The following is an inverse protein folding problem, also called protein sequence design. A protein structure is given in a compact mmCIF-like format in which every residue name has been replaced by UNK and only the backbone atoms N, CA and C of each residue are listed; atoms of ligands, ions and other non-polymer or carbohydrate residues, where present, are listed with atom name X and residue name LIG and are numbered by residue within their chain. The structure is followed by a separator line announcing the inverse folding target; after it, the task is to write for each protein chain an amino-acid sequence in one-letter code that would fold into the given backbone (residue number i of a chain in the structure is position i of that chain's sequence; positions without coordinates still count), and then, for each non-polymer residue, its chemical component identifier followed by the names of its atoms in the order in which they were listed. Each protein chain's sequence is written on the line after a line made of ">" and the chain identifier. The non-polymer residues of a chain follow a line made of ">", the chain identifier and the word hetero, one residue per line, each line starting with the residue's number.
data_IF_261206452688
#
_entry.id   IF_261206452688
#
_cell.length_a   1.000
_cell.length_b   1.000
_cell.length_c   1.000
_cell.angle_alpha   90.00
_cell.angle_beta   90.00
_cell.angle_gamma   90.00
#
_symmetry.space_group_name_H-M   'P 1'
#
loop_
_entity.id
_entity.type
_entity.pdbx_description
1 polymer ?
#
# COMPACT_ATOMS: atom_id res chain seq x y z
N UNK A 1 -1.41 13.38 -8.31
CA UNK A 1 -0.11 13.72 -7.49
C UNK A 1 0.72 13.44 -7.96
N UNK A 2 0.89 11.94 -9.43
CA UNK A 2 1.89 12.06 -10.14
C UNK A 2 2.79 10.32 -9.54
N UNK A 3 2.88 10.39 -8.36
CA UNK A 3 3.43 9.42 -7.51
C UNK A 3 2.79 8.15 -8.12
N UNK A 4 3.61 7.14 -8.46
CA UNK A 4 3.37 5.32 -8.81
C UNK A 4 2.45 5.23 -7.87
N UNK A 5 1.63 3.88 -8.30
CA UNK A 5 1.41 2.84 -6.96
C UNK A 5 2.58 2.07 -6.19
N UNK A 6 1.78 2.56 -4.70
CA UNK A 6 2.59 2.13 -4.21
C UNK A 6 2.61 0.49 -3.30
N UNK A 7 3.16 -0.25 -3.06
CA UNK A 7 2.65 -1.61 -2.30
C UNK A 7 3.33 -1.42 -0.84
N UNK A 8 4.28 -0.35 -0.84
CA UNK A 8 4.66 -0.28 0.59
C UNK A 8 4.58 1.20 1.06
N UNK A 9 3.49 1.45 0.79
CA UNK A 9 2.86 2.37 1.58
C UNK A 9 2.15 1.96 2.81
N UNK A 10 2.35 3.08 3.88
CA UNK A 10 1.78 2.90 4.88
C UNK A 10 0.28 2.45 4.98
N UNK A 11 -0.24 3.19 4.04
CA UNK A 11 -2.05 2.88 4.17
C UNK A 11 -2.38 1.77 3.41
N UNK A 12 -1.56 1.20 2.78
CA UNK A 12 -1.70 -0.38 1.98
C UNK A 12 -2.07 -0.93 2.71
N UNK A 13 -3.62 -1.83 2.34
CA UNK A 13 -4.06 -3.20 2.94
C UNK A 13 -3.23 -4.37 2.71
N UNK A 14 -3.08 -4.88 3.97
CA UNK A 14 -2.50 -6.28 3.67
C UNK A 14 -3.60 -7.78 2.66
N UNK A 15 -2.73 -8.29 2.09
CA UNK A 15 -3.45 -9.45 1.37
C UNK A 15 -4.89 -10.42 1.96
N UNK A 16 -4.78 -9.95 3.14
CA UNK A 16 -5.94 -10.96 4.32
C UNK A 16 -6.90 -9.64 4.56
N UNK A 17 -7.17 -8.58 4.23
CA UNK A 17 -7.71 -7.65 5.28
C UNK A 17 -9.30 -7.92 4.49
N UNK A 18 -9.85 -7.98 6.07
CA UNK A 18 -11.22 -8.44 6.63
C UNK A 18 -11.42 -9.13 5.79
N UNK A 19 -10.61 -10.58 5.25
CA UNK A 19 -10.86 -11.98 5.26
C UNK A 19 -11.42 -12.64 6.12
N UNK A 20 -12.64 -13.44 6.10
CA UNK A 20 -13.29 -14.12 7.03
C UNK A 20 -13.53 -15.72 6.71
N UNK A 21 -12.60 -16.11 5.41
CA UNK A 21 -12.46 -17.21 4.90
C UNK A 21 -11.29 -18.01 4.58
N UNK A 22 -10.33 -16.91 5.34
CA UNK A 22 -8.94 -16.93 5.28
C UNK A 22 -8.36 -16.61 3.95
N UNK A 23 -8.68 -16.65 2.85
CA UNK A 23 -8.43 -16.33 1.85
C UNK A 23 -8.15 -14.63 1.16
N UNK A 24 -7.05 -14.96 0.73
CA UNK A 24 -6.83 -13.73 0.34
C UNK A 24 -7.61 -12.67 -0.42
N UNK A 25 -7.94 -11.66 0.28
CA UNK A 25 -8.97 -10.55 -0.69
C UNK A 25 -8.28 -9.39 -1.63
N UNK A 26 -7.04 -9.58 -1.40
CA UNK A 26 -6.30 -8.55 -2.32
C UNK A 26 -5.38 -9.15 -3.04
N UNK A 27 -5.31 -9.39 -4.84
CA UNK A 27 -4.03 -9.64 -5.06
C UNK A 27 -3.36 -8.95 -5.91
N UNK A 28 -1.91 -8.96 -6.16
CA UNK A 28 -1.29 -7.90 -7.34
C UNK A 28 -0.90 -8.41 -8.71
N UNK A 29 -1.66 -7.94 -9.59
CA UNK A 29 -2.42 -8.28 -10.73
C UNK A 29 -0.88 -8.69 -11.60
N UNK A 30 0.07 -8.07 -11.54
CA UNK A 30 1.37 -8.73 -12.12
C UNK A 30 1.74 -10.19 -11.18
N UNK A 31 2.03 -10.18 -10.42
CA UNK A 31 2.82 -10.88 -8.89
C UNK A 31 1.90 -11.40 -7.96
N UNK A 32 0.99 -12.38 -8.01
CA UNK A 32 0.12 -13.15 -6.97
C UNK A 32 0.82 -13.04 -5.76
N UNK A 33 2.30 -13.53 -5.59
CA UNK A 33 2.70 -13.99 -4.45
C UNK A 33 3.29 -12.72 -3.97
N UNK A 34 3.48 -11.31 -4.39
CA UNK A 34 3.84 -10.14 -4.03
C UNK A 34 3.38 -10.11 -2.62
N UNK A 35 4.28 -9.93 -1.77
CA UNK A 35 3.99 -9.38 -0.31
C UNK A 35 3.71 -7.99 0.17
N UNK A 36 2.85 -7.34 0.40
CA UNK A 36 2.40 -5.64 0.50
C UNK A 36 1.02 -5.91 1.96
N UNK A 37 1.58 -4.57 2.15
CA UNK A 37 0.21 -4.42 3.53
C UNK A 37 0.75 -4.10 4.79
N UNK A 38 2.69 -4.86 4.53
CA UNK A 38 3.03 -4.84 5.74
C UNK A 38 4.42 -4.05 6.34
N UNK A 39 3.94 -3.08 5.51
CA UNK A 39 4.69 -1.59 6.08
C UNK A 39 4.69 -1.04 7.60
N UNK A 40 5.59 -0.45 8.00
CA UNK A 40 5.70 0.00 9.88
C UNK A 40 6.20 1.56 9.42
N UNK A 41 6.05 1.85 8.92
CA UNK A 41 6.94 3.44 8.61
C UNK A 41 6.13 3.81 7.25
N UNK A 42 5.83 5.08 6.71
CA UNK A 42 5.63 6.03 5.84
C UNK A 42 6.51 5.45 4.68
N UNK A 43 5.93 5.61 3.40
CA UNK A 43 7.28 5.03 2.26
C UNK A 43 7.26 6.63 1.86
N UNK A 44 8.41 6.55 0.70
CA UNK A 44 8.41 7.71 0.09
C UNK A 44 7.18 8.52 -0.43
N UNK A 45 6.58 7.97 -0.81
CA UNK A 45 5.72 7.94 -1.53
C UNK A 45 4.59 8.60 -0.82
N UNK A 46 4.05 8.24 0.11
CA UNK A 46 3.89 8.14 1.59
C UNK A 46 3.75 10.04 1.81
N UNK A 47 5.29 10.33 1.66
CA UNK A 47 5.76 11.40 2.46
C UNK A 47 5.35 12.68 1.49
N UNK A 48 5.48 12.57 0.09
CA UNK A 48 5.92 13.38 -0.92
C UNK A 48 4.32 13.98 -1.43
N UNK A 49 3.10 12.78 -0.72
CA UNK A 49 2.26 13.45 -1.33
C UNK A 49 1.46 14.21 0.13
N UNK A 50 2.08 14.39 1.11
CA UNK A 50 1.55 15.16 2.20
C UNK A 50 2.27 16.05 2.31
N UNK A 51 3.65 16.42 2.29
CA UNK A 51 4.32 17.50 1.94
C UNK A 51 3.95 18.04 0.68
N UNK A 52 2.94 17.95 -0.42
CA UNK A 52 2.85 18.09 -1.86
C UNK A 52 1.55 19.17 -1.03
N UNK A 53 0.23 17.86 -0.42
CA UNK A 53 -1.07 18.47 -0.39
C UNK A 53 -0.81 19.85 0.99
N UNK A 54 -0.25 20.08 1.96
CA UNK A 54 -0.22 20.88 2.66
C UNK A 54 1.16 21.94 2.26
N UNK A 55 2.07 21.70 1.29
CA UNK A 55 2.60 23.02 0.83
C UNK A 55 4.03 23.26 1.60
N UNK A 56 4.74 22.00 2.48
CA UNK A 56 5.68 21.85 2.77
C UNK A 56 7.00 21.77 1.61
#
# INVERSE_FOLDING_TARGET
>A
MGTPYDFNSVMHYGKYAFSKNKEPTILAKKNLSRNFGTARTMSKNDIARVNKLYRF
#
